data_IF_595486971175
#
_entry.id   IF_595486971175
#
_cell.length_a   1.000
_cell.length_b   1.000
_cell.length_c   1.000
_cell.angle_alpha   90.00
_cell.angle_beta   90.00
_cell.angle_gamma   90.00
#
_symmetry.space_group_name_H-M   'P 1'
#
loop_
_entity.id
_entity.type
_entity.pdbx_description
1 polymer ?
#
# COMPACT_ATOMS: atom_id res chain seq x y z
N UNK A 1 51.68 26.84 14.54
CA UNK A 1 52.04 27.21 15.50
C UNK A 1 51.57 25.76 16.72
N UNK A 2 52.49 24.87 16.17
CA UNK A 2 52.17 23.62 16.64
C UNK A 2 51.21 23.34 18.48
N UNK A 3 50.74 22.60 18.75
CA UNK A 3 51.31 21.85 19.87
C UNK A 3 50.43 20.83 20.35
N UNK A 4 51.27 19.53 19.69
CA UNK A 4 50.55 17.92 20.20
C UNK A 4 50.67 17.81 21.49
N UNK A 5 49.79 16.72 21.83
CA UNK A 5 50.22 16.20 23.32
C UNK A 5 48.86 14.37 22.98
N UNK A 6 49.39 13.54 22.54
CA UNK A 6 50.49 12.16 23.49
C UNK A 6 49.10 12.07 24.43
N UNK A 7 48.90 10.68 23.92
CA UNK A 7 48.59 9.57 24.47
C UNK A 7 49.25 9.12 26.12
N UNK A 8 48.24 8.04 26.63
CA UNK A 8 48.59 6.53 27.16
C UNK A 8 47.70 5.65 27.12
N UNK A 9 48.26 4.62 27.00
CA UNK A 9 48.02 3.47 27.23
C UNK A 9 48.14 2.71 28.17
N UNK A 10 47.28 2.01 29.06
CA UNK A 10 47.44 1.32 30.34
C UNK A 10 47.10 -0.51 30.13
N UNK A 11 47.28 -1.39 30.68
CA UNK A 11 47.13 -2.41 29.90
C UNK A 11 46.70 -2.87 31.43
N UNK A 12 45.78 -4.02 31.02
CA UNK A 12 45.49 -5.24 31.58
C UNK A 12 45.46 -5.42 33.15
N UNK A 13 44.43 -6.14 33.84
CA UNK A 13 44.55 -7.28 34.57
C UNK A 13 43.24 -8.22 35.09
N UNK A 14 43.37 -9.39 34.94
CA UNK A 14 42.49 -10.73 35.36
C UNK A 14 41.76 -10.33 36.39
N UNK A 15 40.39 -10.86 36.73
CA UNK A 15 39.93 -11.06 37.80
C UNK A 15 38.87 -11.78 37.74
N UNK A 16 38.71 -13.21 38.04
CA UNK A 16 37.32 -14.00 38.05
C UNK A 16 36.43 -13.76 39.37
N UNK A 17 35.09 -14.04 38.87
CA UNK A 17 34.36 -14.83 39.79
C UNK A 17 33.50 -14.15 40.65
N UNK A 18 32.40 -14.30 41.05
CA UNK A 18 31.15 -15.07 41.38
C UNK A 18 29.62 -14.29 41.30
N UNK A 19 28.72 -15.10 41.04
CA UNK A 19 27.28 -15.13 40.49
C UNK A 19 27.16 -14.73 42.31
N UNK A 20 25.97 -13.84 42.23
CA UNK A 20 24.96 -13.48 43.35
C UNK A 20 23.50 -13.51 42.24
N UNK A 21 22.43 -14.16 42.17
CA UNK A 21 21.24 -13.94 42.30
C UNK A 21 20.46 -13.00 43.40
N UNK A 22 19.81 -11.98 43.13
CA UNK A 22 18.76 -11.39 43.51
C UNK A 22 17.40 -11.53 43.19
N UNK A 23 16.50 -12.54 43.26
CA UNK A 23 15.53 -12.54 42.96
C UNK A 23 14.81 -11.42 43.72
N UNK A 24 13.96 -10.24 43.10
CA UNK A 24 13.02 -9.63 43.71
C UNK A 24 11.70 -9.71 42.77
N UNK A 25 10.57 -10.49 43.15
CA UNK A 25 9.65 -10.54 42.79
C UNK A 25 8.81 -9.27 43.44
N UNK A 26 8.17 -8.95 42.28
CA UNK A 26 6.58 -8.46 42.20
C UNK A 26 5.72 -8.57 41.12
N UNK A 27 4.80 -9.91 40.97
CA UNK A 27 4.09 -10.30 40.08
C UNK A 27 2.69 -8.98 40.63
N UNK A 28 2.42 -7.73 39.65
CA UNK A 28 1.57 -7.12 39.53
C UNK A 28 0.41 -8.14 38.82
N UNK A 29 -0.85 -8.50 39.66
CA UNK A 29 -1.40 -8.61 39.06
C UNK A 29 -2.46 -8.14 38.02
N UNK A 30 -2.76 -8.26 36.92
CA UNK A 30 -3.41 -7.56 35.90
C UNK A 30 -4.47 -8.23 35.74
N UNK A 31 -5.76 -7.33 35.79
CA UNK A 31 -6.95 -8.67 35.80
C UNK A 31 -7.32 -9.03 34.44
N UNK A 32 -7.71 -10.33 34.59
CA UNK A 32 -8.18 -10.97 33.27
C UNK A 32 -8.74 -9.92 32.40
N UNK A 33 -8.42 -9.34 31.40
CA UNK A 33 -9.61 -9.11 30.51
C UNK A 33 -9.78 -10.09 29.51
N UNK A 34 -11.64 -10.58 29.87
CA UNK A 34 -12.25 -11.72 28.91
C UNK A 34 -12.09 -11.48 27.53
N UNK A 35 -11.09 -12.45 26.69
CA UNK A 35 -11.14 -12.28 25.22
C UNK A 35 -12.34 -12.39 24.70
N UNK A 36 -13.39 -11.94 24.27
CA UNK A 36 -14.20 -12.10 23.86
C UNK A 36 -14.03 -12.47 22.37
N UNK A 37 -14.25 -13.95 22.05
CA UNK A 37 -13.72 -14.94 21.15
C UNK A 37 -14.24 -13.72 19.71
N UNK A 38 -13.11 -13.66 18.82
CA UNK A 38 -13.49 -12.96 17.84
C UNK A 38 -13.63 -14.46 16.85
N UNK A 39 -15.11 -14.96 16.25
CA UNK A 39 -15.41 -15.62 15.49
C UNK A 39 -14.91 -15.78 14.10
N UNK A 40 -13.21 -16.48 13.88
CA UNK A 40 -13.81 -16.72 12.81
C UNK A 40 -14.36 -17.89 12.05
N UNK A 41 -14.97 -17.34 11.45
CA UNK A 41 -16.17 -17.92 10.44
C UNK A 41 -14.83 -18.61 9.14
N UNK A 42 -14.82 -19.66 9.69
CA UNK A 42 -14.56 -20.45 8.45
C UNK A 42 -15.62 -21.95 7.56
N UNK A 43 -15.92 -20.69 6.38
CA UNK A 43 -16.83 -21.77 5.63
C UNK A 43 -16.26 -22.63 5.19
N UNK A 44 -16.42 -23.76 5.49
CA UNK A 44 -15.52 -25.02 4.65
C UNK A 44 -16.09 -25.23 3.31
N UNK A 45 -15.78 -24.22 2.65
CA UNK A 45 -15.84 -25.02 1.08
C UNK A 45 -14.42 -24.92 0.56
N UNK A 46 -14.49 -26.36 -0.17
CA UNK A 46 -12.82 -26.45 -1.08
C UNK A 46 -12.63 -24.95 -1.79
N UNK A 47 -12.02 -24.09 -1.37
CA UNK A 47 -10.99 -23.45 -2.78
C UNK A 47 -11.20 -22.12 -2.67
N UNK A 48 -11.55 -21.29 -1.28
CA UNK A 48 -11.18 -19.74 -1.45
C UNK A 48 -10.60 -19.54 -0.28
N UNK A 49 -9.40 -19.77 0.02
CA UNK A 49 -8.85 -19.01 1.18
C UNK A 49 -8.80 -17.51 0.91
N UNK A 50 -10.19 -16.85 1.78
CA UNK A 50 -10.63 -15.37 1.73
C UNK A 50 -9.41 -15.25 3.26
N UNK A 51 -9.17 -14.37 3.74
CA UNK A 51 -9.04 -13.74 4.84
C UNK A 51 -9.65 -12.18 4.57
N UNK A 52 -10.21 -11.79 6.08
CA UNK A 52 -10.91 -10.75 5.74
C UNK A 52 -11.23 -9.86 7.28
N UNK A 53 -10.42 -8.50 7.40
CA UNK A 53 -10.65 -7.73 8.35
C UNK A 53 -11.81 -7.03 8.19
N UNK A 54 -13.57 -7.39 8.95
CA UNK A 54 -14.19 -6.57 8.81
C UNK A 54 -14.26 -5.11 8.96
N UNK A 55 -14.75 -4.70 7.82
CA UNK A 55 -14.63 -2.78 7.99
C UNK A 55 -13.11 -2.33 7.68
N UNK A 56 -11.89 -2.87 7.54
CA UNK A 56 -10.75 -2.49 7.32
C UNK A 56 -10.33 -3.36 5.74
N UNK A 57 -10.22 -4.73 5.63
CA UNK A 57 -9.23 -5.23 4.44
C UNK A 57 -9.76 -6.86 4.09
N UNK A 58 -10.13 -7.09 2.94
CA UNK A 58 -10.23 -8.44 3.08
C UNK A 58 -8.72 -8.82 1.64
N UNK A 59 -8.33 -10.24 2.03
CA UNK A 59 -7.44 -10.58 1.28
C UNK A 59 -7.75 -11.93 0.51
N UNK A 60 -7.36 -11.83 -0.56
CA UNK A 60 -7.79 -13.39 -1.63
C UNK A 60 -6.13 -13.64 -1.61
N UNK A 61 -6.57 -14.72 -1.22
CA UNK A 61 -4.96 -15.60 -1.99
C UNK A 61 -5.02 -16.64 -2.82
N UNK A 62 -3.83 -17.11 -3.74
CA UNK A 62 -3.90 -18.04 -5.17
C UNK A 62 -4.94 -18.98 -4.89
N UNK A 63 -5.42 -19.23 -6.01
CA UNK A 63 -6.25 -19.83 -6.19
C UNK A 63 -5.98 -21.46 -7.59
N UNK A 64 -4.79 -20.97 -8.12
CA UNK A 64 -4.04 -21.71 -9.28
C UNK A 64 -2.39 -21.64 -8.38
N UNK A 65 -1.49 -22.29 -9.28
CA UNK A 65 -0.57 -22.59 -8.49
C UNK A 65 0.46 -21.13 -8.56
N UNK A 66 0.98 -20.97 -7.20
CA UNK A 66 1.46 -19.52 -6.45
C UNK A 66 1.99 -19.11 -7.32
N UNK A 67 2.65 -17.95 -7.34
CA UNK A 67 3.63 -17.47 -8.06
C UNK A 67 3.94 -16.02 -7.29
N UNK A 68 5.36 -15.34 -7.61
CA UNK A 68 5.64 -14.28 -6.22
C UNK A 68 5.22 -12.65 -6.74
N UNK A 69 3.88 -13.11 -7.40
CA UNK A 69 2.60 -11.63 -7.50
C UNK A 69 1.97 -11.38 -6.25
N UNK A 70 2.48 -9.77 -5.89
CA UNK A 70 1.25 -9.65 -4.73
C UNK A 70 0.59 -8.28 -5.11
N UNK A 71 -1.05 -8.25 -5.32
CA UNK A 71 -1.28 -7.11 -5.48
C UNK A 71 -2.22 -6.26 -4.65
N UNK A 72 -2.06 -4.84 -4.47
CA UNK A 72 -3.27 -4.39 -3.46
C UNK A 72 -3.55 -3.36 -4.38
N UNK A 73 -4.85 -2.59 -3.61
CA UNK A 73 -5.99 -1.89 -4.32
C UNK A 73 -6.39 -0.74 -2.88
N UNK A 74 -5.26 -0.23 -2.82
CA UNK A 74 -5.27 0.27 -0.89
C UNK A 74 -7.02 1.67 -1.25
N UNK A 75 -7.38 1.78 -2.05
CA UNK A 75 -8.26 2.78 -2.31
C UNK A 75 -9.64 2.90 -2.94
N UNK A 76 -9.76 1.47 -3.24
CA UNK A 76 -11.11 1.07 -4.09
C UNK A 76 -12.17 1.09 -2.93
N UNK A 77 -12.18 0.75 -1.26
CA UNK A 77 -13.02 0.92 -0.40
C UNK A 77 -13.84 1.85 -0.43
N UNK A 78 -15.12 1.47 -0.32
CA UNK A 78 -16.48 2.43 -0.41
C UNK A 78 -17.29 2.51 1.02
N UNK A 79 -16.91 1.35 1.88
CA UNK A 79 -17.40 1.38 3.22
C UNK A 79 -16.90 2.40 4.28
N UNK A 80 -18.32 3.21 4.44
CA UNK A 80 -17.83 4.19 5.20
C UNK A 80 -18.67 4.24 6.73
N UNK A 81 -17.33 4.17 7.45
CA UNK A 81 -17.57 3.78 8.90
C UNK A 81 -18.52 5.00 9.64
N UNK A 82 -19.43 4.26 10.19
CA UNK A 82 -20.38 5.06 11.32
C UNK A 82 -19.72 6.27 11.85
N UNK A 83 -18.22 6.24 12.65
CA UNK A 83 -17.82 7.30 13.08
C UNK A 83 -16.77 8.06 12.30
N UNK A 84 -17.19 8.10 11.27
CA UNK A 84 -16.62 9.36 9.88
C UNK A 84 -17.58 10.53 10.08
N UNK A 85 -16.92 11.50 10.77
CA UNK A 85 -18.01 12.96 10.88
C UNK A 85 -17.93 13.56 9.53
N UNK A 86 -18.19 13.40 8.51
CA UNK A 86 -17.96 14.30 7.50
C UNK A 86 -18.95 15.42 7.01
N UNK A 87 -18.85 16.24 6.91
CA UNK A 87 -19.55 17.36 6.26
C UNK A 87 -19.92 17.94 4.98
N UNK A 88 -19.47 17.24 4.26
CA UNK A 88 -19.65 17.81 2.66
C UNK A 88 -20.51 16.08 2.23
N UNK A 89 -21.12 17.09 1.09
CA UNK A 89 -21.55 15.78 0.44
C UNK A 89 -21.01 14.29 0.23
N UNK A 90 -21.92 13.21 0.23
CA UNK A 90 -21.36 12.22 0.10
C UNK A 90 -20.42 11.94 -1.21
N UNK A 91 -21.88 12.09 -2.69
CA UNK A 91 -21.01 11.79 -3.93
C UNK A 91 -19.96 12.79 -4.06
N UNK A 92 -19.98 13.52 -3.59
CA UNK A 92 -18.50 14.90 -3.70
C UNK A 92 -17.26 14.20 -2.76
N UNK A 93 -17.16 13.39 -1.56
CA UNK A 93 -16.31 12.95 -1.30
C UNK A 93 -16.13 10.96 -1.84
N UNK A 94 -16.98 10.68 -2.55
CA UNK A 94 -16.90 9.23 -2.95
C UNK A 94 -16.02 9.82 -4.01
N UNK A 95 -15.87 10.99 -5.07
CA UNK A 95 -14.52 10.97 -6.20
C UNK A 95 -13.13 10.93 -5.66
N UNK A 96 -13.00 10.52 -4.43
CA UNK A 96 -11.73 10.75 -3.51
C UNK A 96 -11.52 9.32 -4.04
N UNK A 97 -12.65 8.09 -4.09
CA UNK A 97 -12.17 7.16 -4.65
C UNK A 97 -11.47 6.67 -5.71
N UNK A 98 -10.67 5.49 -5.41
CA UNK A 98 -10.05 4.47 -6.88
C UNK A 98 -11.14 3.39 -6.96
N UNK A 99 -12.73 4.02 -7.54
CA UNK A 99 -13.15 3.53 -7.21
C UNK A 99 -12.78 1.96 -8.37
N UNK A 100 -13.49 0.46 -8.37
CA UNK A 100 -13.58 -0.53 -9.14
C UNK A 100 -12.08 -1.12 -9.25
N UNK A 101 -10.96 -0.79 -9.17
CA UNK A 101 -9.67 -0.57 -9.16
C UNK A 101 -9.20 -2.01 -8.67
N UNK A 102 -10.20 -2.87 -7.45
CA UNK A 102 -9.98 -3.73 -6.95
C UNK A 102 -10.55 -4.74 -7.84
N UNK A 103 -11.69 -4.66 -8.63
CA UNK A 103 -12.31 -5.35 -9.54
C UNK A 103 -12.05 -5.50 -10.96
N UNK A 104 -10.85 -4.86 -11.59
CA UNK A 104 -9.98 -4.82 -12.64
C UNK A 104 -8.67 -5.59 -12.27
N UNK A 105 -8.61 -6.09 -11.17
CA UNK A 105 -7.67 -6.88 -11.10
C UNK A 105 -7.83 -8.36 -10.30
N UNK A 106 -9.29 -8.46 -10.62
CA UNK A 106 -9.95 -9.63 -9.96
C UNK A 106 -9.40 -10.83 -10.29
N UNK A 107 -9.23 -10.92 -11.35
CA UNK A 107 -8.51 -11.64 -12.00
C UNK A 107 -7.22 -12.42 -11.06
N UNK A 108 -6.51 -11.60 -10.55
CA UNK A 108 -4.95 -12.01 -10.27
C UNK A 108 -4.73 -13.31 -9.34
N UNK A 109 -5.94 -13.74 -8.29
CA UNK A 109 -5.78 -15.04 -7.83
C UNK A 109 -6.22 -16.19 -8.26
N UNK A 110 -6.78 -16.19 -9.52
CA UNK A 110 -6.75 -16.99 -10.66
C UNK A 110 -5.45 -17.10 -11.00
N UNK A 111 -4.91 -16.35 -11.27
CA UNK A 111 -3.37 -16.45 -12.25
C UNK A 111 -2.70 -17.15 -11.09
N UNK A 112 -3.00 -17.32 -9.68
CA UNK A 112 -1.62 -17.32 -8.77
C UNK A 112 -1.10 -16.41 -7.85
N UNK A 113 -1.57 -15.10 -7.95
CA UNK A 113 -1.56 -14.06 -7.12
C UNK A 113 -2.30 -13.89 -5.96
N UNK A 114 -1.67 -12.99 -5.58
CA UNK A 114 -2.80 -12.75 -4.15
C UNK A 114 -2.70 -11.15 -4.34
N UNK A 115 -4.28 -10.73 -3.68
CA UNK A 115 -4.72 -9.58 -4.26
C UNK A 115 -5.48 -9.30 -2.86
N UNK A 116 -4.92 -7.89 -2.18
CA UNK A 116 -5.33 -7.44 -0.60
C UNK A 116 -6.46 -5.91 -1.02
N UNK A 117 -7.58 -5.83 -0.76
CA UNK A 117 -8.17 -4.60 -1.12
C UNK A 117 -8.42 -3.69 0.22
N UNK A 118 -8.62 -2.77 0.76
CA UNK A 118 -8.92 -2.07 1.25
C UNK A 118 -10.97 -1.67 1.25
N UNK A 119 -11.67 -1.72 2.68
CA UNK A 119 -13.15 -1.91 2.47
C UNK A 119 -13.12 -0.55 2.50
N UNK A 120 -12.51 0.41 3.42
CA UNK A 120 -13.08 1.90 4.45
C UNK A 120 -11.91 2.86 2.81
N UNK A 121 -12.77 3.87 3.14
CA UNK A 121 -12.36 4.58 2.07
C UNK A 121 -11.08 5.75 2.52
N UNK A 122 -10.44 6.31 1.26
CA UNK A 122 -9.04 6.98 1.23
C UNK A 122 -9.41 8.57 2.14
N UNK A 123 -10.74 8.74 2.03
CA UNK A 123 -10.87 10.05 2.66
C UNK A 123 -11.35 9.53 4.12
N UNK A 124 -11.50 8.67 4.69
CA UNK A 124 -11.12 8.13 5.85
C UNK A 124 -9.82 8.27 6.64
N UNK A 125 -9.28 7.34 6.20
CA UNK A 125 -7.71 7.50 6.41
C UNK A 125 -6.87 6.64 4.78
N UNK A 126 -6.01 7.59 4.37
CA UNK A 126 -5.41 6.92 3.12
C UNK A 126 -4.13 5.82 3.41
N UNK A 127 -4.45 4.68 3.16
CA UNK A 127 -3.42 3.64 3.74
C UNK A 127 -1.77 4.11 2.95
N UNK A 128 -1.77 4.30 1.59
CA UNK A 128 -0.67 4.94 1.10
C UNK A 128 -0.47 6.46 1.33
N UNK A 129 -0.10 6.51 2.91
CA UNK A 129 0.44 7.43 3.35
C UNK A 129 1.23 7.11 4.79
N UNK A 130 2.49 7.21 4.98
CA UNK A 130 2.87 6.95 6.22
C UNK A 130 2.28 7.51 7.44
N UNK A 131 1.98 7.12 8.87
CA UNK A 131 1.41 6.98 9.86
C UNK A 131 2.00 8.27 10.43
N UNK A 132 3.08 9.15 10.12
CA UNK A 132 3.23 10.47 10.72
C UNK A 132 3.24 11.25 10.05
N UNK A 133 2.73 11.08 8.76
CA UNK A 133 2.17 11.89 7.93
C UNK A 133 0.97 12.88 7.93
N UNK A 134 0.75 13.55 9.00
CA UNK A 134 0.04 14.11 9.70
C UNK A 134 0.11 15.77 9.68
N UNK A 135 -0.25 16.68 9.86
CA UNK A 135 -0.11 18.02 10.35
C UNK A 135 -0.83 18.25 11.51
N UNK A 136 0.03 18.81 12.61
CA UNK A 136 -0.76 19.05 13.88
C UNK A 136 -1.71 20.20 13.96
N UNK A 137 -1.82 21.47 12.96
CA UNK A 137 -2.44 22.12 13.27
C UNK A 137 -4.14 21.44 12.88
N UNK A 138 -4.42 20.70 12.35
CA UNK A 138 -5.69 20.32 11.81
C UNK A 138 -6.13 19.30 12.94
N UNK A 139 -4.97 18.84 14.08
CA UNK A 139 -5.77 17.84 15.10
C UNK A 139 -6.04 18.43 16.29
N UNK A 140 -6.66 18.20 17.01
CA UNK A 140 -7.10 18.45 18.64
C UNK A 140 -6.42 17.77 19.49
N UNK A 141 -5.61 18.42 20.22
CA UNK A 141 -5.12 17.72 21.37
C UNK A 141 -3.19 17.28 21.26
N UNK A 142 -2.41 16.70 22.02
CA UNK A 142 -1.50 16.47 21.89
C UNK A 142 -1.31 14.79 21.35
N UNK A 143 -0.10 15.03 19.61
CA UNK A 143 0.41 13.47 18.87
C UNK A 143 1.70 13.52 20.28
N UNK A 144 1.37 12.24 20.20
CA UNK A 144 2.80 11.11 21.00
C UNK A 144 3.83 11.19 20.35
N UNK A 145 3.99 10.99 19.50
CA UNK A 145 4.78 11.18 18.36
C UNK A 145 5.87 12.16 17.66
N UNK A 146 7.17 12.17 17.20
CA UNK A 146 7.58 13.23 16.11
C UNK A 146 6.59 13.24 14.84
N UNK A 147 5.99 13.81 13.70
CA UNK A 147 5.32 14.09 12.83
C UNK A 147 6.29 14.60 11.61
N UNK A 148 5.79 13.93 10.17
CA UNK A 148 6.61 14.16 9.27
C UNK A 148 5.51 15.05 8.10
N UNK A 149 4.74 15.81 8.03
CA UNK A 149 3.96 16.33 7.48
C UNK A 149 4.49 16.64 5.80
N UNK A 150 4.29 16.00 4.57
CA UNK A 150 4.42 15.48 3.43
C UNK A 150 3.66 17.49 2.70
N UNK A 151 4.33 17.51 1.52
CA UNK A 151 3.74 18.56 0.67
C UNK A 151 1.86 18.68 0.34
N UNK A 152 1.89 17.02 0.56
CA UNK A 152 0.52 16.66 0.47
C UNK A 152 -0.46 16.73 1.69
N UNK A 153 -0.07 16.45 2.53
CA UNK A 153 -0.28 17.09 4.15
C UNK A 153 -0.86 18.31 4.28
N UNK A 154 0.25 19.32 3.79
CA UNK A 154 -0.30 20.35 3.81
C UNK A 154 -1.73 20.96 3.01
N UNK A 155 -1.15 20.37 2.18
CA UNK A 155 -2.45 20.36 1.16
C UNK A 155 -3.77 19.90 1.32
N UNK A 156 -3.75 19.13 2.41
CA UNK A 156 -4.71 18.70 3.32
C UNK A 156 -5.34 16.94 2.44
N UNK A 157 -4.26 16.61 1.63
CA UNK A 157 -4.46 15.19 1.22
C UNK A 157 -3.57 13.97 2.09
N UNK A 158 -3.09 14.21 3.43
CA UNK A 158 -2.50 13.26 4.27
C UNK A 158 -3.08 11.92 4.85
N UNK A 159 -2.30 11.54 5.52
CA UNK A 159 -2.76 10.50 6.17
C UNK A 159 -4.49 10.49 6.45
N UNK A 160 -4.62 11.57 7.55
CA UNK A 160 -6.20 11.84 6.78
C UNK A 160 -6.10 12.85 6.43
N UNK A 161 -7.65 12.99 5.28
CA UNK A 161 -7.68 13.88 4.82
C UNK A 161 -8.70 14.90 4.97
N UNK A 162 -8.55 16.00 5.00
CA UNK A 162 -9.06 17.00 5.54
C UNK A 162 -10.19 17.99 4.37
N UNK A 163 -9.70 17.88 2.93
CA UNK A 163 -10.68 18.53 1.36
C UNK A 163 -10.72 16.76 0.73
N UNK A 164 -12.01 16.97 0.49
CA UNK A 164 -12.53 16.04 -0.70
C UNK A 164 -11.79 16.45 -2.08
N UNK A 165 -12.00 17.97 -2.20
CA UNK A 165 -11.96 18.70 -3.01
C UNK A 165 -11.25 19.84 -3.16
N UNK A 166 -10.45 20.48 -4.00
CA UNK A 166 -10.11 21.76 -3.37
C UNK A 166 -10.90 22.76 -2.92
N UNK A 167 -10.83 23.79 -1.85
CA UNK A 167 -11.76 24.28 -1.29
C UNK A 167 -13.14 23.53 -0.47
N UNK A 168 -13.23 21.83 -0.65
CA UNK A 168 -14.57 21.45 0.11
C UNK A 168 -14.04 20.61 1.24
N UNK A 169 -13.91 21.13 2.34
CA UNK A 169 -13.37 20.38 3.45
C UNK A 169 -14.42 19.27 3.62
N UNK A 170 -13.71 18.19 4.32
CA UNK A 170 -14.34 16.67 4.55
C UNK A 170 -14.87 16.97 6.48
N UNK A 171 -14.17 17.74 7.23
CA UNK A 171 -14.94 18.15 8.31
C UNK A 171 -15.15 19.78 8.77
N UNK A 172 -16.42 19.94 9.56
CA UNK A 172 -16.30 21.11 10.18
C UNK A 172 -15.17 21.36 11.51
N UNK A 173 -14.53 20.45 11.79
CA UNK A 173 -13.91 20.75 12.62
C UNK A 173 -12.46 19.91 12.83
N UNK A 174 -11.87 20.05 13.65
CA UNK A 174 -10.57 19.22 13.84
C UNK A 174 -10.83 17.91 14.81
N UNK A 175 -10.09 16.93 13.89
CA UNK A 175 -10.76 15.67 14.55
C UNK A 175 -9.41 15.52 16.07
N UNK A 176 -9.81 14.82 17.22
CA UNK A 176 -8.95 14.50 18.34
C UNK A 176 -7.75 13.84 18.00
N UNK A 177 -6.73 13.91 18.68
CA UNK A 177 -5.61 13.01 18.42
C UNK A 177 -6.32 11.62 18.53
N UNK A 178 -6.54 11.05 19.73
CA UNK A 178 -7.22 9.91 20.10
C UNK A 178 -8.18 9.02 18.82
N UNK A 179 -8.96 9.90 17.96
CA UNK A 179 -9.86 9.64 16.96
C UNK A 179 -8.96 9.22 15.46
N UNK A 180 -7.84 9.97 16.04
CA UNK A 180 -6.66 10.05 14.18
C UNK A 180 -6.14 8.54 15.32
N UNK A 181 -5.20 8.09 16.22
CA UNK A 181 -4.94 6.82 16.80
C UNK A 181 -5.66 5.70 16.59
N UNK A 182 -6.82 6.10 17.08
CA UNK A 182 -7.91 4.67 16.53
C UNK A 182 -8.08 4.24 15.36
N UNK A 183 -8.02 5.23 13.98
CA UNK A 183 -8.14 4.96 12.20
C UNK A 183 -6.71 4.47 12.46
N UNK A 184 -5.80 4.73 12.55
CA UNK A 184 -4.08 4.08 12.38
C UNK A 184 -4.37 2.89 13.02
N UNK A 185 -4.62 2.35 14.31
CA UNK A 185 -4.38 1.16 15.07
C UNK A 185 -5.41 0.40 14.14
N UNK A 186 -6.66 0.57 14.19
CA UNK A 186 -7.71 -0.12 13.48
C UNK A 186 -7.77 -0.32 11.95
N UNK A 187 -7.32 0.57 11.07
CA UNK A 187 -7.31 0.51 9.97
C UNK A 187 -6.09 0.54 9.12
N UNK A 188 -5.02 1.26 9.62
CA UNK A 188 -3.51 1.74 8.97
C UNK A 188 -2.61 0.52 8.92
N UNK A 189 -2.78 0.12 10.47
CA UNK A 189 -1.64 -0.76 10.66
C UNK A 189 -1.93 -2.15 10.33
N UNK A 190 -3.01 -2.50 10.57
CA UNK A 190 -3.94 -4.08 9.97
C UNK A 190 -3.32 -3.96 8.42
N UNK A 191 -3.69 -3.07 7.66
CA UNK A 191 -3.55 -3.24 6.34
C UNK A 191 -2.22 -3.59 5.81
N UNK A 192 -1.61 -2.40 6.24
CA UNK A 192 0.05 -2.87 6.68
C UNK A 192 0.53 -3.65 6.53
N UNK A 193 0.24 -4.47 7.56
CA UNK A 193 0.86 -5.90 8.70
C UNK A 193 0.22 -7.27 7.32
N UNK A 194 -0.86 -7.03 6.91
CA UNK A 194 -1.32 -8.06 5.70
C UNK A 194 -0.98 -7.90 4.83
N UNK A 195 -0.51 -6.54 4.22
CA UNK A 195 0.17 -6.55 3.13
C UNK A 195 2.23 -6.93 2.89
N UNK A 196 2.38 -6.61 4.62
CA UNK A 196 3.97 -7.26 4.58
C UNK A 196 3.81 -8.62 4.64
N UNK A 197 3.01 -9.43 5.43
CA UNK A 197 2.84 -10.67 5.32
C UNK A 197 2.86 -11.39 4.31
N UNK A 198 1.90 -10.52 3.43
CA UNK A 198 1.56 -11.63 1.61
C UNK A 198 3.02 -11.17 0.94
N UNK A 199 3.79 -9.72 1.04
CA UNK A 199 4.63 -9.76 0.65
C UNK A 199 6.26 -10.58 0.55
N UNK A 200 5.98 -10.56 1.88
CA UNK A 200 7.16 -11.55 3.13
C UNK A 200 7.50 -13.15 2.66
N UNK A 201 5.79 -13.51 2.46
CA UNK A 201 5.48 -15.11 2.36
C UNK A 201 6.36 -15.60 1.19
N UNK A 202 5.99 -14.39 0.05
CA UNK A 202 5.94 -14.43 -1.16
C UNK A 202 7.44 -14.71 -1.42
N UNK A 203 7.95 -13.44 -0.97
CA UNK A 203 9.40 -13.11 -0.96
C UNK A 203 10.17 -14.76 -0.79
N UNK A 204 9.88 -15.13 0.87
CA UNK A 204 10.59 -16.30 1.57
C UNK A 204 10.28 -17.58 0.71
N UNK A 205 9.23 -17.58 0.42
CA UNK A 205 8.88 -19.08 -0.39
C UNK A 205 9.76 -19.01 -2.18
N UNK A 206 10.03 -17.95 -2.72
CA UNK A 206 10.49 -17.69 -4.06
C UNK A 206 11.78 -17.20 -4.17
N UNK A 207 12.32 -16.27 -3.15
CA UNK A 207 13.91 -15.97 -3.21
C UNK A 207 13.27 -14.08 -3.93
N UNK A 208 12.27 -14.00 -4.51
CA UNK A 208 12.02 -12.74 -4.99
C UNK A 208 10.40 -12.14 -4.60
N UNK A 209 10.07 -11.58 -4.63
CA UNK A 209 8.57 -10.85 -5.22
C UNK A 209 8.46 -9.31 -5.86
N UNK A 210 6.96 -9.69 -6.34
CA UNK A 210 6.72 -8.42 -7.65
C UNK A 210 5.36 -7.91 -7.18
N UNK A 211 5.47 -6.87 -5.98
CA UNK A 211 4.25 -6.64 -5.76
C UNK A 211 3.74 -5.09 -6.62
N UNK A 212 2.86 -4.92 -7.07
CA UNK A 212 1.47 -4.15 -7.93
C UNK A 212 0.57 -3.30 -6.84
N UNK A 213 1.30 -1.67 -7.01
CA UNK A 213 0.09 -0.91 -6.29
C UNK A 213 -0.82 -0.17 -6.90
N UNK A 214 -1.84 -0.69 -6.71
CA UNK A 214 -2.95 -0.42 -7.41
C UNK A 214 -4.02 0.70 -7.74
N UNK A 215 -4.07 1.61 -8.87
CA UNK A 215 -5.11 2.77 -8.34
C UNK A 215 -5.24 3.07 -9.78
N UNK A 216 -6.25 4.61 -9.28
CA UNK A 216 -6.46 5.44 -10.57
C UNK A 216 -6.82 6.52 -10.43
N UNK A 217 -6.16 7.22 -11.69
CA UNK A 217 -5.84 9.08 -11.59
C UNK A 217 -7.26 9.33 -12.22
N UNK A 218 -7.46 10.79 -11.77
CA UNK A 218 -8.61 11.75 -12.65
C UNK A 218 -7.82 11.52 -14.03
N UNK A 219 -8.68 11.91 -14.99
CA UNK A 219 -8.50 11.99 -16.37
C UNK A 219 -8.03 13.76 -16.79
N UNK A 220 -7.36 14.38 -17.26
CA UNK A 220 -6.57 15.14 -18.02
C UNK A 220 -7.36 15.17 -18.94
N UNK A 221 -7.87 14.48 -19.86
CA UNK A 221 -8.23 14.82 -20.75
C UNK A 221 -9.20 16.06 -21.04
N UNK A 222 -10.02 16.58 -20.34
CA UNK A 222 -10.17 17.93 -20.75
C UNK A 222 -9.61 19.13 -20.33
N UNK A 223 -8.39 19.23 -20.32
CA UNK A 223 -7.48 20.24 -19.95
C UNK A 223 -6.74 20.73 -21.27
N UNK A 224 -6.84 22.18 -21.44
CA UNK A 224 -6.97 22.66 -22.37
C UNK A 224 -5.74 23.15 -23.31
N UNK A 225 -4.78 22.26 -23.04
CA UNK A 225 -3.54 22.12 -23.89
C UNK A 225 -3.07 20.64 -24.37
N UNK A 226 -3.27 20.38 -25.61
CA UNK A 226 -3.61 19.58 -26.66
C UNK A 226 -2.28 18.52 -26.26
N UNK A 227 -2.04 18.20 -25.65
CA UNK A 227 -0.68 17.52 -25.12
C UNK A 227 -1.73 15.69 -24.83
N UNK A 228 -1.19 14.50 -25.49
CA UNK A 228 -2.03 13.08 -25.23
C UNK A 228 -1.76 13.05 -23.56
N UNK A 229 -2.71 12.58 -23.20
CA UNK A 229 -2.68 12.49 -21.90
C UNK A 229 -2.49 10.73 -21.52
N UNK A 230 -1.50 10.32 -20.36
CA UNK A 230 -1.30 8.62 -20.15
C UNK A 230 -2.26 8.60 -19.92
N UNK A 231 -2.54 7.09 -20.52
CA UNK A 231 -3.55 6.35 -19.96
C UNK A 231 -3.23 5.43 -18.47
N UNK A 232 -1.90 5.52 -18.87
CA UNK A 232 -1.09 4.97 -17.49
C UNK A 232 0.19 4.87 -17.18
N UNK A 233 0.36 5.77 -15.46
CA UNK A 233 1.56 6.17 -15.39
C UNK A 233 1.98 4.67 -14.35
N UNK A 234 3.24 4.61 -14.31
CA UNK A 234 4.25 3.76 -13.57
C UNK A 234 4.80 4.65 -13.00
N UNK A 235 4.58 4.25 -11.58
CA UNK A 235 5.43 5.08 -10.49
C UNK A 235 6.13 4.21 -9.23
N UNK A 236 7.89 3.89 -10.17
CA UNK A 236 9.09 3.35 -9.05
C UNK A 236 9.56 3.93 -8.49
N UNK A 237 9.51 5.26 -7.94
CA UNK A 237 9.85 6.09 -7.12
C UNK A 237 11.89 6.76 -7.96
N UNK A 238 11.47 6.92 -9.09
CA UNK A 238 12.87 7.29 -9.65
C UNK A 238 13.62 5.69 -10.02
N UNK A 239 12.83 4.68 -9.86
CA UNK A 239 14.01 3.74 -10.00
C UNK A 239 14.29 3.27 -9.10
N UNK A 240 13.75 3.09 -7.69
CA UNK A 240 14.11 3.09 -6.40
C UNK A 240 13.40 1.89 -5.65
N UNK A 241 12.11 1.71 -6.26
CA UNK A 241 11.28 0.63 -5.66
C UNK A 241 11.02 -0.70 -6.37
N UNK A 242 11.28 -1.00 -7.51
CA UNK A 242 12.11 -2.10 -8.41
C UNK A 242 12.72 -1.83 -9.03
N UNK A 243 13.64 -2.85 -9.78
CA UNK A 243 14.63 -3.18 -10.95
C UNK A 243 13.37 -2.11 -12.16
N UNK A 244 14.32 -1.75 -12.94
CA UNK A 244 13.90 -0.82 -14.52
C UNK A 244 13.95 -2.07 -15.28
N UNK A 245 13.64 -3.17 -15.06
CA UNK A 245 13.32 -4.70 -16.29
C UNK A 245 11.87 -4.56 -15.77
N UNK A 246 11.47 -4.77 -14.65
CA UNK A 246 10.17 -4.66 -14.27
C UNK A 246 9.15 -3.38 -14.91
N UNK A 247 9.94 -2.50 -14.36
CA UNK A 247 9.36 -0.77 -15.08
C UNK A 247 8.89 -1.43 -16.81
N UNK A 248 10.17 -1.73 -17.37
CA UNK A 248 9.74 -1.44 -18.68
C UNK A 248 9.37 -2.81 -19.43
N UNK A 249 9.19 -3.85 -18.60
CA UNK A 249 8.18 -4.91 -19.23
C UNK A 249 7.10 -4.73 -18.81
N UNK A 250 6.07 -3.91 -17.84
CA UNK A 250 4.88 -3.31 -17.58
C UNK A 250 4.65 -2.42 -18.33
N UNK A 251 5.37 -1.71 -18.89
CA UNK A 251 5.33 -0.49 -20.10
C UNK A 251 4.91 -1.26 -21.40
N UNK A 252 6.09 -1.92 -21.23
CA UNK A 252 5.81 -2.41 -23.33
C UNK A 252 4.32 -3.83 -23.45
N UNK A 253 4.41 -4.33 -22.24
CA UNK A 253 3.01 -4.85 -22.20
C UNK A 253 1.28 -3.81 -22.46
N UNK A 254 1.58 -2.84 -21.63
CA UNK A 254 0.25 -2.15 -22.06
C UNK A 254 0.83 -1.11 -23.16
N UNK A 255 2.01 -0.73 -23.11
CA UNK A 255 2.01 -0.41 -24.76
C UNK A 255 1.75 -1.02 -25.88
N UNK A 256 1.93 -2.52 -25.78
CA UNK A 256 1.17 -3.68 -26.80
C UNK A 256 0.02 -3.61 -27.04
N UNK A 257 -0.66 -3.60 -25.92
CA UNK A 257 -2.44 -3.36 -25.81
C UNK A 257 -2.83 -2.01 -26.10
N UNK A 258 -1.72 -0.98 -26.71
CA UNK A 258 -2.37 0.06 -27.62
C UNK A 258 -2.51 1.39 -26.43
N UNK A 259 -2.09 1.18 -25.20
CA UNK A 259 -2.49 2.33 -24.44
C UNK A 259 -1.12 3.37 -24.08
N UNK A 260 -1.26 4.64 -24.01
CA UNK A 260 -0.43 5.58 -23.78
C UNK A 260 0.19 5.56 -22.16
N UNK A 261 1.52 5.32 -22.19
CA UNK A 261 2.35 4.68 -20.70
C UNK A 261 3.49 5.98 -20.66
N UNK A 262 3.41 6.16 -19.43
CA UNK A 262 4.35 7.22 -18.57
C UNK A 262 4.64 6.46 -17.57
N UNK A 263 6.30 6.95 -17.24
CA UNK A 263 6.96 6.45 -15.91
C UNK A 263 7.42 7.45 -15.19
N UNK A 264 6.92 7.98 -14.08
CA UNK A 264 7.08 8.83 -13.03
C UNK A 264 6.93 10.04 -13.03
N UNK A 265 5.67 10.40 -14.10
CA UNK A 265 4.67 11.48 -14.25
C UNK A 265 3.78 11.81 -13.34
N UNK A 266 4.18 12.90 -12.72
CA UNK A 266 3.30 13.19 -11.53
C UNK A 266 3.43 12.10 -10.46
N UNK A 267 2.94 11.06 -10.81
CA UNK A 267 2.83 9.83 -9.73
C UNK A 267 3.98 8.96 -9.87
N UNK A 268 4.97 9.37 -9.03
CA UNK A 268 5.76 8.34 -8.82
C UNK A 268 5.77 7.46 -7.72
N UNK A 269 4.96 7.01 -7.05
CA UNK A 269 4.33 6.22 -6.39
C UNK A 269 5.26 7.03 -4.95
N UNK A 270 4.32 6.25 -3.63
CA UNK A 270 4.14 6.96 -2.10
C UNK A 270 4.92 6.29 -1.49
N UNK A 271 3.77 5.95 -0.07
CA UNK A 271 4.23 5.02 1.39
C UNK A 271 4.43 3.49 0.74
N UNK A 272 3.03 3.23 0.05
CA UNK A 272 3.30 1.20 0.33
C UNK A 272 4.42 0.90 -0.75
N UNK A 273 4.56 1.59 -1.97
CA UNK A 273 6.07 0.80 -2.93
C UNK A 273 7.28 1.37 -2.31
N UNK A 274 7.37 2.96 -1.46
CA UNK A 274 8.75 2.85 -0.47
C UNK A 274 8.76 2.09 0.49
N UNK A 275 7.79 1.44 1.52
CA UNK A 275 7.79 0.38 1.71
C UNK A 275 8.15 -1.14 1.84
N UNK A 276 7.50 -1.27 0.58
CA UNK A 276 7.63 -2.73 0.00
C UNK A 276 9.12 -3.14 -0.87
N UNK A 277 9.10 -1.53 -1.54
CA UNK A 277 10.38 -1.82 -3.10
C UNK A 277 12.01 -1.67 -1.83
N UNK A 278 12.53 -2.66 -2.45
CA UNK A 278 14.30 -2.86 -2.03
C UNK A 278 14.56 -4.01 -2.77
N UNK A 279 15.07 -3.15 -4.32
CA UNK A 279 15.17 -4.33 -5.42
C UNK A 279 16.25 -5.45 -5.45
N UNK A 280 17.55 -4.56 -4.46
CA UNK A 280 18.61 -5.01 -4.34
C UNK A 280 18.61 -6.60 -3.09
N UNK A 281 17.29 -6.90 -2.83
CA UNK A 281 17.03 -7.66 -1.96
C UNK A 281 16.08 -8.29 -2.56
N UNK A 282 15.64 -8.64 -4.10
CA UNK A 282 15.10 -9.03 -4.94
C UNK A 282 12.92 -8.39 -4.27
N UNK A 283 13.23 -7.19 -3.73
CA UNK A 283 11.96 -7.34 -3.37
C UNK A 283 11.33 -5.94 -4.61
N UNK A 284 10.73 -6.27 -5.57
CA UNK A 284 10.40 -4.94 -6.78
C UNK A 284 8.79 -4.90 -6.10
N UNK A 285 8.52 -3.47 -6.18
CA UNK A 285 7.36 -2.26 -6.46
C UNK A 285 7.06 -1.64 -6.86
N UNK A 286 5.78 -1.48 -7.38
CA UNK A 286 5.31 -0.57 -8.76
C UNK A 286 4.22 -0.01 -8.35
N UNK A 287 4.09 1.31 -8.96
CA UNK A 287 2.50 1.70 -9.07
C UNK A 287 2.31 2.21 -9.75
N UNK A 288 0.68 1.60 -10.45
CA UNK A 288 0.11 2.00 -11.94
C UNK A 288 -1.06 2.38 -11.27
N UNK A 289 -0.79 3.88 -11.91
CA UNK A 289 -2.06 4.78 -12.21
C UNK A 289 -3.04 4.19 -13.20
N UNK A 290 -4.26 3.87 -13.56
CA UNK A 290 -5.19 4.14 -14.62
C UNK A 290 -6.06 5.35 -15.01
N UNK A 291 -6.33 5.91 -15.60
CA UNK A 291 -7.05 7.25 -16.29
C UNK A 291 -8.46 6.70 -16.25
N UNK A 292 -9.46 6.84 -15.02
CA UNK A 292 -10.52 7.01 -15.06
C UNK A 292 -11.40 6.92 -15.97
N UNK A 293 -11.16 7.48 -16.82
CA UNK A 293 -11.95 8.09 -18.15
C UNK A 293 -12.08 6.54 -19.20
N UNK A 294 -11.25 5.86 -18.89
CA UNK A 294 -11.38 4.51 -19.66
C UNK A 294 -12.11 3.73 -19.24
N UNK A 295 -12.49 3.62 -18.18
CA UNK A 295 -13.42 2.48 -17.52
C UNK A 295 -14.59 2.79 -16.80
N UNK A 296 -15.00 4.25 -16.15
CA UNK A 296 -15.99 5.35 -15.80
C UNK A 296 -15.90 6.39 -16.05
N UNK A 297 -17.50 6.89 -15.65
CA UNK A 297 -17.68 8.69 -15.85
C UNK A 297 -17.28 8.72 -14.37
N UNK A 298 -16.45 9.92 -14.26
CA UNK A 298 -15.78 10.72 -13.05
C UNK A 298 -16.66 11.23 -12.17
N UNK A 299 -17.86 12.15 -12.95
CA UNK A 299 -19.09 12.46 -12.25
C UNK A 299 -20.13 11.44 -11.12
N UNK A 300 -20.67 10.74 -12.19
CA UNK A 300 -21.75 9.69 -11.63
C UNK A 300 -20.65 8.57 -10.90
N UNK A 301 -19.45 8.22 -10.94
CA UNK A 301 -19.24 7.03 -10.58
C UNK A 301 -19.46 5.57 -11.36
N UNK A 302 -19.97 5.91 -12.41
CA UNK A 302 -20.95 4.65 -12.99
C UNK A 302 -19.54 3.97 -14.10
N UNK A 303 -19.48 2.53 -14.01
CA UNK A 303 -18.55 1.97 -15.36
C UNK A 303 -19.39 2.16 -16.37
N UNK A 304 -18.38 2.70 -17.59
CA UNK A 304 -18.76 2.81 -19.03
C UNK A 304 -18.78 1.33 -19.49
N UNK A 305 -18.85 1.27 -21.11
CA UNK A 305 -18.37 0.45 -21.66
C UNK A 305 -17.21 -0.24 -21.90
N UNK A 306 -16.24 0.99 -21.64
CA UNK A 306 -14.71 0.38 -21.57
C UNK A 306 -14.30 -0.54 -20.28
N UNK A 307 -14.69 -0.61 -19.37
CA UNK A 307 -14.74 -1.15 -18.11
C UNK A 307 -14.12 -2.74 -18.45
N UNK A 308 -15.10 -3.43 -19.44
CA UNK A 308 -14.80 -4.96 -19.62
C UNK A 308 -13.16 -5.25 -20.52
N UNK A 309 -13.25 -4.45 -21.87
CA UNK A 309 -12.25 -3.94 -22.07
C UNK A 309 -10.80 -4.01 -21.65
N UNK A 310 -10.98 -3.17 -20.43
CA UNK A 310 -9.84 -2.51 -19.71
C UNK A 310 -9.50 -3.52 -18.42
N UNK A 311 -10.00 -4.47 -18.16
CA UNK A 311 -10.54 -5.46 -17.24
C UNK A 311 -9.84 -6.71 -17.96
N UNK A 312 -10.10 -7.04 -19.23
CA UNK A 312 -9.26 -7.95 -20.29
C UNK A 312 -8.13 -7.65 -20.39
N UNK A 313 -7.46 -6.32 -20.17
CA UNK A 313 -6.63 -5.85 -20.76
C UNK A 313 -5.59 -6.06 -19.65
N UNK A 314 -6.11 -5.84 -18.39
CA UNK A 314 -5.30 -6.23 -16.94
C UNK A 314 -5.27 -7.34 -16.57
N UNK A 315 -6.00 -8.46 -17.19
CA UNK A 315 -5.98 -9.76 -17.00
C UNK A 315 -4.90 -10.41 -17.69
N UNK A 316 -4.60 -9.88 -19.38
CA UNK A 316 -3.52 -10.04 -19.85
C UNK A 316 -1.96 -9.72 -19.14
N UNK A 317 -2.09 -8.42 -18.67
CA UNK A 317 -0.77 -7.95 -18.29
C UNK A 317 -0.48 -8.76 -16.95
N UNK A 318 -1.23 -9.16 -16.20
CA UNK A 318 -1.47 -9.90 -14.97
C UNK A 318 -0.44 -11.09 -15.33
N UNK A 319 -0.92 -12.06 -16.52
CA UNK A 319 -0.57 -13.21 -16.91
C UNK A 319 0.78 -12.92 -17.71
N UNK A 320 1.08 -11.83 -18.30
CA UNK A 320 2.79 -11.79 -18.51
C UNK A 320 3.26 -11.22 -17.69
N UNK A 321 2.98 -10.93 -16.61
CA UNK A 321 4.02 -10.71 -14.87
C UNK A 321 4.11 -11.96 -14.37
N UNK A 322 3.13 -13.09 -14.85
CA UNK A 322 3.32 -14.15 -14.37
C UNK A 322 4.35 -14.94 -15.31
N UNK A 323 4.65 -14.96 -16.21
CA UNK A 323 5.41 -15.21 -17.21
C UNK A 323 6.72 -14.68 -16.86
N UNK A 324 6.97 -13.23 -16.84
CA UNK A 324 7.76 -12.75 -16.48
C UNK A 324 9.12 -12.82 -15.41
N UNK A 325 7.87 -13.31 -13.91
CA UNK A 325 8.60 -13.46 -12.90
C UNK A 325 8.85 -14.90 -12.51
N UNK A 326 8.21 -16.18 -13.33
CA UNK A 326 8.60 -17.25 -13.57
C UNK A 326 10.15 -17.10 -14.59
N UNK A 327 10.44 -16.59 -15.33
CA UNK A 327 11.66 -16.52 -15.94
C UNK A 327 12.71 -16.02 -15.29
N UNK A 328 12.08 -15.09 -14.85
CA UNK A 328 13.06 -14.20 -14.23
C UNK A 328 13.57 -15.72 -12.67
N UNK A 329 12.96 -16.23 -12.08
CA UNK A 329 13.46 -17.32 -11.11
C UNK A 329 14.22 -18.38 -11.69
N UNK A 330 13.81 -18.44 -13.23
CA UNK A 330 14.39 -19.73 -13.52
C UNK A 330 15.90 -19.26 -13.75
N UNK A 331 15.88 -18.11 -14.33
CA UNK A 331 17.59 -17.42 -14.47
C UNK A 331 18.61 -17.45 -13.36
N UNK A 332 17.98 -17.17 -11.97
CA UNK A 332 18.70 -16.91 -11.17
C UNK A 332 19.23 -18.28 -10.64
N UNK A 333 18.39 -19.26 -10.60
CA UNK A 333 18.91 -20.71 -10.32
C UNK A 333 19.60 -21.16 -11.40
N UNK A 334 19.55 -20.56 -12.42
CA UNK A 334 20.81 -21.36 -13.11
C UNK A 334 22.28 -20.31 -12.56
N UNK A 335 22.29 -19.09 -12.81
CA UNK A 335 23.00 -18.30 -12.33
C UNK A 335 24.12 -18.83 -10.36
N UNK A 336 22.86 -19.34 -10.00
CA UNK A 336 23.23 -20.26 -8.63
C UNK A 336 23.91 -21.33 -8.56
N UNK A 337 23.80 -22.06 -10.12
CA UNK A 337 24.29 -23.17 -9.97
C UNK A 337 25.87 -23.17 -11.10
N UNK A 338 26.06 -21.75 -11.26
CA UNK A 338 27.20 -22.21 -11.91
C UNK A 338 28.37 -21.37 -10.65
#
# INVERSE_FOLDING_TARGET
>A
MNTLLEIRRGSLTNGRSSTRHVRIGREVDLPALERKGMSVTATNEPDSMSFEIPGVLWRRDPQAAEVPLVFDSPHSGSEYPEDFPFCCALDVLRTAEDAYVDELYAAAPELGATLIGAVFPRSYLDPNRAADDLDTMHIDGTWPTPLSPSHRTRAGLGLVRRVARPGIPIYDRKLTAAEVMARVERCHAPYHRVLDEACDRAHRKFGAVWHVNCHSMPSQRSGKKGGRCADFVLGDRDGTTCAPEFTDFVAAVLRGRGYTVRINEIYKGVEIVKRQGRPAGNRHSLQIEVDRALYMDQKTLEKTRGFGRLQADITFMIEALKGFASGRLEERTCAAAE
#
